data_IF_975244607711
#
_entry.id   IF_975244607711
#
_cell.length_a   1.000
_cell.length_b   1.000
_cell.length_c   1.000
_cell.angle_alpha   90.00
_cell.angle_beta   90.00
_cell.angle_gamma   90.00
#
_symmetry.space_group_name_H-M   'P 1'
#
loop_
_entity.id
_entity.type
_entity.pdbx_description
1 polymer ?
#
# COMPACT_ATOMS: atom_id res chain seq x y z
N UNK A 1 -3.83 4.30 -31.89
CA UNK A 1 -5.02 3.97 -31.37
C UNK A 1 -4.82 4.80 -29.84
N UNK A 2 -6.42 5.05 -29.74
CA UNK A 2 -6.46 6.24 -29.16
C UNK A 2 -5.93 6.85 -27.69
N UNK A 3 -5.24 7.37 -27.42
CA UNK A 3 -4.55 7.60 -25.96
C UNK A 3 -5.63 8.09 -24.81
N UNK A 4 -6.90 7.03 -24.80
CA UNK A 4 -7.64 7.31 -23.64
C UNK A 4 -6.89 7.82 -22.17
N UNK A 5 -6.29 8.94 -22.49
CA UNK A 5 -6.18 9.86 -21.16
C UNK A 5 -7.31 10.67 -20.29
N UNK A 6 -7.76 10.30 -18.98
CA UNK A 6 -8.41 10.94 -18.29
C UNK A 6 -8.24 12.21 -17.10
N UNK A 7 -8.86 12.39 -17.24
CA UNK A 7 -9.08 13.93 -16.27
C UNK A 7 -9.67 13.50 -14.87
N UNK A 8 -8.72 13.31 -13.89
CA UNK A 8 -9.24 13.30 -12.15
C UNK A 8 -8.56 14.05 -11.04
N UNK A 9 -9.45 14.25 -10.07
CA UNK A 9 -8.62 15.55 -9.45
C UNK A 9 -8.00 16.86 -10.44
N UNK A 10 -8.63 17.26 -11.20
CA UNK A 10 -7.59 18.46 -12.23
C UNK A 10 -6.26 17.53 -12.62
N UNK A 11 -6.12 16.08 -12.85
CA UNK A 11 -4.81 15.72 -13.42
C UNK A 11 -4.93 14.91 -14.47
N UNK A 12 -4.59 15.45 -15.38
CA UNK A 12 -4.66 14.55 -16.94
C UNK A 12 -3.64 13.12 -16.50
N UNK A 13 -4.23 11.48 -16.72
CA UNK A 13 -3.95 10.77 -16.53
C UNK A 13 -3.94 10.37 -17.87
N UNK A 14 -2.41 9.03 -18.32
CA UNK A 14 -2.30 8.10 -19.26
C UNK A 14 -2.65 6.86 -18.68
N UNK A 15 -3.43 6.16 -19.34
CA UNK A 15 -3.51 4.90 -18.84
C UNK A 15 -2.17 4.17 -18.97
N UNK A 16 -2.60 3.38 -17.87
CA UNK A 16 -1.18 2.50 -17.40
C UNK A 16 -1.13 1.22 -17.45
N UNK A 17 -0.41 -0.01 -17.53
CA UNK A 17 -0.22 -1.26 -17.29
C UNK A 17 -1.19 -1.92 -16.24
N UNK A 18 -1.72 -1.29 -15.43
CA UNK A 18 -2.76 -1.96 -14.55
C UNK A 18 -4.27 -1.18 -14.55
N UNK A 19 -4.72 -0.52 -15.64
CA UNK A 19 -5.63 0.67 -16.07
C UNK A 19 -6.03 1.84 -14.51
N UNK A 20 -6.82 2.27 -14.63
CA UNK A 20 -7.58 3.22 -13.95
C UNK A 20 -8.35 3.13 -12.61
N UNK A 21 -8.57 1.72 -12.50
CA UNK A 21 -9.27 0.99 -11.14
C UNK A 21 -8.69 -0.37 -10.88
N UNK A 22 -8.78 -0.43 -9.55
CA UNK A 22 -8.39 -1.87 -9.01
C UNK A 22 -8.95 -2.81 -9.69
N UNK A 23 -8.91 -4.22 -10.10
CA UNK A 23 -9.19 -4.99 -10.46
C UNK A 23 -8.68 -6.40 -9.85
N UNK A 24 -9.46 -7.69 -9.92
CA UNK A 24 -8.77 -8.73 -9.58
C UNK A 24 -7.35 -9.07 -10.71
N UNK A 25 -7.93 -9.23 -11.86
CA UNK A 25 -7.29 -9.44 -13.15
C UNK A 25 -5.92 -8.58 -13.25
N UNK A 26 -6.05 -7.26 -12.74
CA UNK A 26 -4.75 -6.21 -12.81
C UNK A 26 -3.93 -5.79 -11.53
N UNK A 27 -4.43 -6.89 -10.49
CA UNK A 27 -3.45 -6.83 -9.22
C UNK A 27 -2.50 -7.29 -8.90
N UNK A 28 -2.36 -8.56 -9.45
CA UNK A 28 -1.03 -9.19 -9.09
C UNK A 28 -0.28 -9.48 -10.21
N UNK A 29 0.97 -8.63 -11.25
CA UNK A 29 1.64 -8.85 -12.00
C UNK A 29 2.86 -10.29 -11.37
N UNK A 30 2.82 -10.99 -12.55
CA UNK A 30 4.04 -11.95 -11.90
C UNK A 30 5.45 -11.09 -11.98
N UNK A 31 6.51 -11.59 -11.03
CA UNK A 31 7.65 -11.20 -11.36
C UNK A 31 8.77 -11.95 -10.57
N UNK A 32 9.52 -12.78 -11.09
CA UNK A 32 11.14 -13.32 -10.65
C UNK A 32 11.73 -12.65 -9.87
N UNK A 33 11.96 -11.24 -10.15
CA UNK A 33 12.67 -10.58 -9.49
C UNK A 33 12.74 -10.01 -8.75
N UNK A 34 13.52 -10.29 -7.16
CA UNK A 34 13.48 -9.84 -6.37
C UNK A 34 13.98 -7.87 -5.90
N UNK A 35 12.74 -7.28 -5.04
CA UNK A 35 12.99 -6.01 -4.67
C UNK A 35 13.23 -5.92 -3.44
N UNK A 36 13.86 -6.66 -3.06
CA UNK A 36 14.63 -6.09 -1.18
C UNK A 36 16.04 -6.06 -1.41
N UNK A 37 16.77 -6.28 -2.59
CA UNK A 37 18.06 -5.96 -3.27
C UNK A 37 18.49 -7.96 -2.52
N UNK A 38 20.14 -7.21 -2.69
CA UNK A 38 20.66 -9.03 -2.16
C UNK A 38 20.22 -9.34 -0.79
N UNK A 39 19.99 -10.69 -0.79
CA UNK A 39 19.71 -11.50 0.57
C UNK A 39 21.33 -11.65 1.16
N UNK A 40 21.64 -10.77 2.14
CA UNK A 40 22.76 -10.82 3.01
C UNK A 40 23.18 -11.78 3.75
N UNK A 41 21.78 -12.65 4.08
CA UNK A 41 21.33 -14.09 5.04
C UNK A 41 21.96 -14.76 4.39
N UNK A 42 21.12 -15.19 3.10
CA UNK A 42 21.44 -16.19 2.27
C UNK A 42 23.00 -16.21 1.47
N UNK A 43 23.53 -15.33 1.39
CA UNK A 43 25.11 -14.76 1.34
C UNK A 43 26.05 -15.34 1.62
N UNK A 44 25.72 -15.26 3.28
CA UNK A 44 26.45 -15.87 4.53
C UNK A 44 26.52 -17.11 4.84
N UNK A 45 24.90 -17.46 4.87
CA UNK A 45 24.54 -18.61 4.88
C UNK A 45 25.57 -19.74 3.78
N UNK A 46 25.49 -19.11 2.28
CA UNK A 46 26.64 -19.77 0.98
C UNK A 46 27.93 -20.10 1.63
N UNK A 47 28.51 -18.91 2.50
CA UNK A 47 29.87 -18.30 2.59
C UNK A 47 29.84 -19.32 4.14
N UNK A 48 29.65 -19.70 4.59
CA UNK A 48 29.45 -20.32 6.15
C UNK A 48 29.36 -21.92 5.94
N UNK A 49 28.65 -22.07 4.57
CA UNK A 49 28.41 -23.71 4.74
C UNK A 49 27.29 -23.83 5.52
N UNK A 50 26.08 -22.97 5.85
CA UNK A 50 25.20 -23.14 6.59
C UNK A 50 23.97 -24.44 5.93
N UNK A 51 23.88 -25.62 6.02
CA UNK A 51 23.18 -26.42 4.82
C UNK A 51 21.67 -26.13 5.16
N UNK A 52 21.56 -25.70 6.34
CA UNK A 52 19.65 -25.63 6.81
C UNK A 52 19.49 -24.53 6.33
N UNK A 53 20.25 -22.90 6.37
CA UNK A 53 20.04 -22.13 5.69
C UNK A 53 19.60 -21.81 4.43
N UNK A 54 21.03 -22.55 3.76
CA UNK A 54 21.11 -22.72 2.51
C UNK A 54 19.96 -23.41 1.51
N UNK A 55 19.46 -24.52 2.53
CA UNK A 55 18.17 -25.34 1.58
C UNK A 55 16.70 -24.35 2.17
N UNK A 56 17.02 -23.91 2.95
CA UNK A 56 15.52 -23.15 3.22
C UNK A 56 15.57 -21.74 2.29
N UNK A 57 16.99 -20.96 1.87
CA UNK A 57 16.78 -20.04 0.74
C UNK A 57 16.65 -20.45 -0.78
N UNK A 58 17.20 -21.05 -1.31
CA UNK A 58 17.42 -22.25 -2.48
C UNK A 58 15.72 -23.06 -3.20
N UNK A 59 15.05 -22.94 -1.36
CA UNK A 59 13.67 -23.20 -2.38
C UNK A 59 13.03 -21.75 -2.53
N UNK A 60 13.24 -20.85 -2.33
CA UNK A 60 12.91 -19.44 -2.73
C UNK A 60 13.31 -18.80 -3.79
N UNK A 61 15.06 -18.65 -3.87
CA UNK A 61 16.13 -18.16 -4.80
C UNK A 61 16.47 -18.86 -5.86
N UNK A 62 16.18 -18.76 -7.48
CA UNK A 62 17.15 -19.24 -8.06
C UNK A 62 18.66 -18.58 -8.13
N UNK A 63 18.94 -18.34 -7.57
CA UNK A 63 20.64 -17.25 -7.87
C UNK A 63 21.20 -17.14 -6.11
N UNK A 64 22.42 -17.00 -6.16
CA UNK A 64 23.27 -17.41 -4.91
C UNK A 64 22.96 -16.15 -4.04
N UNK A 65 22.55 -14.40 -4.75
CA UNK A 65 22.34 -13.32 -4.12
C UNK A 65 20.86 -13.30 -3.31
N UNK A 66 20.25 -14.03 -4.41
CA UNK A 66 18.89 -13.67 -3.59
C UNK A 66 18.29 -12.58 -4.57
N UNK A 67 18.60 -12.26 -5.75
CA UNK A 67 17.80 -11.52 -6.38
C UNK A 67 16.36 -12.17 -7.42
N UNK A 68 16.91 -13.13 -7.83
CA UNK A 68 15.89 -13.51 -8.59
C UNK A 68 15.18 -14.82 -8.00
N UNK A 69 13.87 -15.02 -7.35
CA UNK A 69 12.55 -15.83 -7.04
C UNK A 69 13.20 -17.12 -8.09
N UNK A 70 12.13 -18.64 -7.93
CA UNK A 70 12.18 -19.40 -8.52
C UNK A 70 10.46 -19.57 -8.88
N UNK A 71 10.52 -19.71 -10.30
CA UNK A 71 9.46 -19.84 -10.68
C UNK A 71 8.11 -20.77 -10.29
N UNK A 72 8.17 -21.86 -9.18
CA UNK A 72 7.52 -22.45 -8.51
C UNK A 72 7.25 -22.11 -7.41
N UNK A 73 8.07 -21.03 -7.02
CA UNK A 73 7.70 -20.11 -5.59
C UNK A 73 7.48 -18.50 -6.19
N UNK A 74 7.38 -18.47 -7.34
CA UNK A 74 6.25 -17.09 -7.70
C UNK A 74 4.73 -17.74 -7.94
N UNK A 75 4.84 -19.44 -8.74
CA UNK A 75 3.07 -19.55 -8.14
C UNK A 75 2.45 -19.80 -7.53
N UNK A 76 3.35 -20.60 -6.51
CA UNK A 76 2.80 -20.24 -4.96
C UNK A 76 2.32 -19.30 -4.60
N UNK A 77 3.34 -18.00 -4.56
CA UNK A 77 2.82 -16.88 -3.91
C UNK A 77 1.60 -15.84 -4.68
N UNK A 78 1.84 -16.45 -6.45
CA UNK A 78 0.51 -15.55 -6.74
C UNK A 78 -0.94 -16.36 -6.07
N UNK A 79 -0.71 -17.78 -5.41
CA UNK A 79 -2.08 -18.14 -5.38
C UNK A 79 -2.43 -17.45 -3.28
N UNK A 80 -1.17 -17.15 -2.83
CA UNK A 80 -1.58 -16.45 -1.97
C UNK A 80 -1.83 -15.00 -1.90
N UNK A 81 -1.14 -14.57 -3.04
CA UNK A 81 -2.03 -13.02 -3.03
C UNK A 81 -3.40 -12.99 -3.53
N UNK A 82 -3.92 -13.78 -4.28
CA UNK A 82 -5.23 -13.88 -4.83
C UNK A 82 -5.99 -14.49 -3.49
N UNK A 83 -5.52 -15.06 -3.30
CA UNK A 83 -6.38 -15.39 -1.92
C UNK A 83 -6.48 -14.20 -0.61
N UNK A 84 -5.40 -13.32 -0.62
CA UNK A 84 -5.29 -12.28 0.22
C UNK A 84 -6.00 -11.25 -0.22
N UNK A 85 -6.16 -11.21 -1.62
CA UNK A 85 -7.30 -9.84 -2.41
C UNK A 85 -8.74 -10.52 -2.34
N UNK A 86 -8.79 -11.73 -2.23
CA UNK A 86 -10.00 -12.03 -2.25
C UNK A 86 -11.07 -11.82 -0.60
N UNK A 87 -9.69 -12.45 0.45
CA UNK A 87 -10.18 -11.55 1.65
C UNK A 87 -10.40 -10.34 1.94
N UNK A 88 -9.79 -9.98 1.26
CA UNK A 88 -10.12 -8.13 1.51
C UNK A 88 -11.08 -7.66 0.89
N UNK A 89 -11.38 -8.31 0.19
CA UNK A 89 -12.53 -7.66 -1.22
C UNK A 89 -14.18 -8.32 -0.23
N UNK A 90 -13.90 -9.33 0.01
CA UNK A 90 -14.88 -9.78 0.86
C UNK A 90 -15.02 -9.39 2.50
N UNK A 91 -13.86 -9.00 3.29
CA UNK A 91 -14.02 -8.39 4.30
C UNK A 91 -14.76 -6.27 3.90
N UNK A 92 -14.33 -5.55 3.04
CA UNK A 92 -14.57 -4.80 2.38
C UNK A 92 -16.04 -4.59 2.36
N UNK A 93 -16.75 -5.74 1.63
CA UNK A 93 -18.20 -5.54 1.50
C UNK A 93 -19.06 -6.13 2.74
N UNK A 94 -18.24 -6.19 4.07
CA UNK A 94 -19.31 -6.09 4.96
C UNK A 94 -19.01 -5.18 6.05
N UNK A 95 -18.16 -3.93 5.42
CA UNK A 95 -17.94 -2.89 6.02
C UNK A 95 -19.15 -1.98 6.21
N UNK A 96 -19.69 -1.06 7.19
CA UNK A 96 -20.89 -0.46 7.31
C UNK A 96 -20.51 1.06 7.07
N UNK A 97 -21.16 1.19 5.18
CA UNK A 97 -20.90 2.96 5.33
C UNK A 97 -21.27 3.77 5.91
N UNK A 98 -22.56 3.59 6.65
CA UNK A 98 -22.95 5.09 7.29
C UNK A 98 -22.10 5.42 8.52
N UNK A 99 -21.76 4.33 9.35
CA UNK A 99 -20.38 4.41 10.11
C UNK A 99 -18.93 5.04 9.62
N UNK A 100 -19.20 4.75 8.60
CA UNK A 100 -17.56 5.37 7.86
C UNK A 100 -17.80 6.67 6.90
N UNK A 101 -18.77 6.81 6.60
CA UNK A 101 -18.86 8.49 6.42
C UNK A 101 -18.98 9.78 8.05
N UNK A 102 -19.92 8.69 9.13
CA UNK A 102 -19.31 9.15 10.10
C UNK A 102 -18.46 9.48 10.50
N UNK A 103 -18.00 8.88 10.53
CA UNK A 103 -16.21 8.73 11.10
C UNK A 103 -15.35 10.02 10.26
N UNK A 104 -15.62 10.04 9.00
CA UNK A 104 -15.14 11.06 8.21
C UNK A 104 -15.20 12.32 8.28
N UNK A 105 -17.11 12.59 8.67
CA UNK A 105 -17.37 14.06 9.44
C UNK A 105 -17.10 14.34 10.54
N UNK A 106 -16.80 13.18 11.69
CA UNK A 106 -16.53 13.71 12.65
C UNK A 106 -14.61 13.82 12.47
N UNK A 107 -14.14 13.17 11.22
CA UNK A 107 -12.42 13.73 11.57
C UNK A 107 -12.30 15.25 11.20
N UNK A 108 -13.31 15.21 10.04
CA UNK A 108 -13.34 16.85 9.43
C UNK A 108 -13.46 17.87 10.48
N UNK A 109 -14.77 17.33 11.28
CA UNK A 109 -15.17 18.45 12.21
C UNK A 109 -13.63 18.95 13.16
N UNK A 110 -13.23 17.85 13.73
CA UNK A 110 -12.00 17.68 15.09
C UNK A 110 -10.75 18.16 14.30
N UNK A 111 -9.98 18.15 12.99
CA UNK A 111 -9.14 18.12 12.76
C UNK A 111 -8.77 19.69 11.43
N UNK A 112 -8.14 19.81 10.88
CA UNK A 112 -7.46 21.53 9.89
C UNK A 112 -7.94 20.36 8.96
N UNK A 113 -7.80 19.40 8.36
CA UNK A 113 -8.61 18.51 6.89
C UNK A 113 -8.98 19.46 6.58
N UNK A 114 -8.97 19.44 5.02
CA UNK A 114 -10.58 19.56 4.28
C UNK A 114 -10.34 18.81 3.00
N UNK A 115 -11.47 18.86 2.36
CA UNK A 115 -11.66 18.15 1.16
C UNK A 115 -11.60 19.09 -0.14
N UNK A 116 -10.47 18.31 -1.26
CA UNK A 116 -10.14 18.99 -2.34
C UNK A 116 -10.96 18.42 -3.89
N UNK A 117 -11.49 19.01 -4.45
CA UNK A 117 -11.70 18.81 -5.98
C UNK A 117 -11.03 19.09 -6.70
N UNK A 118 -9.53 19.16 -6.93
CA UNK A 118 -8.58 19.72 -7.73
C UNK A 118 -7.29 19.61 -6.82
N UNK A 119 -6.41 18.29 -7.24
CA UNK A 119 -4.96 17.96 -6.61
C UNK A 119 -3.90 18.47 -7.36
N UNK A 120 -4.15 19.35 -8.30
CA UNK A 120 -3.15 19.89 -9.23
C UNK A 120 -2.55 21.52 -8.48
N UNK A 121 -3.32 21.93 -7.73
CA UNK A 121 -3.20 22.95 -6.54
C UNK A 121 -2.21 22.81 -5.40
N UNK A 122 -1.97 21.41 -5.16
CA UNK A 122 -1.31 21.02 -3.94
C UNK A 122 0.04 20.51 -4.00
N UNK A 123 0.90 21.37 -4.50
CA UNK A 123 2.08 20.75 -5.00
C UNK A 123 3.01 21.88 -3.35
N UNK A 124 2.50 21.06 -2.34
CA UNK A 124 3.03 21.65 -1.19
C UNK A 124 3.23 20.39 0.21
N UNK A 125 4.19 21.01 1.19
CA UNK A 125 4.13 20.20 1.98
C UNK A 125 2.98 19.93 2.87
N UNK A 126 2.38 18.76 3.67
CA UNK A 126 1.77 18.50 4.45
C UNK A 126 0.72 17.22 4.62
N UNK A 127 0.22 16.89 5.17
CA UNK A 127 -1.00 15.63 5.55
C UNK A 127 -1.74 15.46 4.13
N UNK A 128 -2.05 14.24 4.06
CA UNK A 128 -3.52 13.84 2.92
C UNK A 128 -3.92 12.46 3.43
N UNK A 129 -5.72 12.52 3.42
CA UNK A 129 -5.99 11.25 3.18
C UNK A 129 -6.81 10.95 1.42
N UNK A 130 -6.01 9.59 1.49
CA UNK A 130 -7.12 9.32 -0.30
C UNK A 130 -8.15 8.60 1.04
N UNK A 131 -9.57 8.84 0.19
CA UNK A 131 -10.84 8.23 0.52
C UNK A 131 -10.75 7.46 -0.93
N UNK A 132 -11.57 6.29 -0.65
CA UNK A 132 -11.46 4.73 -1.24
C UNK A 132 -13.43 4.19 -1.02
N UNK A 133 -14.16 5.11 -1.38
CA UNK A 133 -15.30 4.89 -0.67
C UNK A 133 -16.31 3.64 -1.33
N UNK A 134 -15.83 3.49 -2.46
CA UNK A 134 -16.37 1.85 -2.40
C UNK A 134 -16.12 0.88 -1.54
N UNK A 135 -14.76 0.97 -1.03
CA UNK A 135 -13.98 -0.22 0.01
C UNK A 135 -14.13 0.18 1.41
N UNK A 136 -15.10 1.11 1.38
CA UNK A 136 -15.37 1.99 3.03
C UNK A 136 -13.41 1.91 3.87
N UNK A 137 -12.75 2.36 2.68
CA UNK A 137 -11.48 2.39 2.97
C UNK A 137 -10.49 3.25 3.15
N UNK A 138 -9.67 4.37 3.81
CA UNK A 138 -8.63 5.22 3.71
C UNK A 138 -7.58 4.92 4.25
N UNK A 139 -6.32 5.85 4.00
CA UNK A 139 -4.79 5.87 3.66
C UNK A 139 -4.79 7.00 4.02
N UNK A 140 -3.89 7.28 5.12
CA UNK A 140 -3.25 8.99 5.74
C UNK A 140 -1.96 8.59 5.36
N UNK A 141 -1.68 9.71 4.85
CA UNK A 141 0.07 10.26 4.72
C UNK A 141 0.52 11.53 4.93
N UNK A 142 1.50 11.39 4.76
CA UNK A 142 2.53 12.82 4.84
C UNK A 142 3.14 12.74 3.90
N UNK A 143 3.94 14.27 3.63
CA UNK A 143 4.47 14.67 2.61
C UNK A 143 5.40 15.55 2.31
N UNK A 144 6.72 16.37 1.96
CA UNK A 144 6.67 17.46 1.15
C UNK A 144 6.08 17.94 0.12
N UNK A 145 5.19 16.84 -0.62
CA UNK A 145 5.04 17.19 -2.12
C UNK A 145 3.79 16.32 -1.77
N UNK A 146 2.43 17.06 -1.72
CA UNK A 146 1.32 16.13 -1.57
C UNK A 146 0.27 15.71 -2.90
N UNK A 147 0.57 16.18 -4.00
CA UNK A 147 0.27 16.32 -4.99
C UNK A 147 1.16 15.02 -6.08
N UNK A 148 2.21 15.11 -5.45
CA UNK A 148 3.64 14.38 -6.45
C UNK A 148 3.47 12.78 -5.46
N UNK A 149 3.04 12.94 -4.15
CA UNK A 149 2.91 11.76 -3.58
C UNK A 149 1.75 11.04 -3.69
N UNK A 150 -0.06 11.37 -3.77
CA UNK A 150 -0.89 10.79 -4.32
C UNK A 150 -0.57 10.12 -5.58
N UNK A 151 -0.09 11.12 -6.40
CA UNK A 151 0.28 10.38 -7.63
C UNK A 151 0.87 9.55 -8.17
N UNK A 152 2.01 9.15 -6.80
CA UNK A 152 3.26 8.36 -6.92
C UNK A 152 2.06 6.74 -6.37
N UNK A 153 1.00 7.12 -5.57
CA UNK A 153 0.08 5.85 -5.01
C UNK A 153 -0.54 5.35 -5.97
N UNK A 154 -1.07 6.33 -6.73
CA UNK A 154 -1.80 5.94 -8.05
C UNK A 154 -0.97 4.79 -9.17
N UNK A 155 0.05 5.62 -9.51
CA UNK A 155 0.72 4.95 -10.27
C UNK A 155 1.68 3.37 -9.96
N UNK A 156 0.80 2.68 -8.48
CA UNK A 156 1.37 1.95 -8.07
C UNK A 156 2.47 1.96 -7.24
N UNK A 157 3.14 3.04 -6.77
CA UNK A 157 4.42 3.23 -6.28
C UNK A 157 5.61 2.08 -6.40
N UNK A 158 5.91 1.59 -5.16
CA UNK A 158 7.04 0.43 -5.11
C UNK A 158 6.86 -0.67 -4.88
N UNK A 159 5.14 -0.80 -5.02
CA UNK A 159 4.41 -2.04 -5.36
C UNK A 159 4.89 -2.84 -6.05
N UNK A 160 5.46 -4.61 -5.21
CA UNK A 160 5.96 -5.22 -6.56
C UNK A 160 5.21 -6.65 -6.18
N UNK A 161 5.52 -7.68 -6.54
CA UNK A 161 4.96 -8.96 -6.32
C UNK A 161 5.15 -9.33 -5.69
N UNK A 162 6.14 -9.76 -5.17
CA UNK A 162 7.09 -10.28 -3.22
C UNK A 162 6.78 -9.34 -2.89
N UNK A 163 6.00 -8.10 -2.99
CA UNK A 163 5.87 -6.94 -1.14
C UNK A 163 4.35 -6.98 -1.44
N UNK A 164 3.30 -7.95 -2.10
CA UNK A 164 1.69 -7.92 -2.16
C UNK A 164 1.44 -8.26 -0.78
N UNK A 165 2.12 -9.21 -0.42
CA UNK A 165 1.69 -9.48 1.48
C UNK A 165 2.43 -8.89 1.62
N UNK A 166 2.17 -8.21 3.15
CA UNK A 166 2.41 -7.63 4.57
C UNK A 166 2.19 -8.48 5.83
N UNK A 167 2.95 -9.80 5.67
CA UNK A 167 2.47 -10.67 7.44
C UNK A 167 2.08 -12.15 6.81
N UNK A 168 1.17 -12.43 7.67
CA UNK A 168 0.10 -13.40 7.07
C UNK A 168 -1.34 -13.12 6.29
N UNK A 169 -1.64 -14.53 5.08
CA UNK A 169 -2.41 -14.21 4.21
C UNK A 169 -3.58 -13.36 4.78
N UNK A 170 -4.32 -14.31 6.18
CA UNK A 170 -5.58 -14.07 6.45
C UNK A 170 -5.66 -12.81 7.43
N UNK A 171 -4.03 -11.87 7.50
CA UNK A 171 -3.89 -10.34 8.26
C UNK A 171 -3.37 -9.12 7.44
N UNK A 172 -3.06 -9.73 6.26
CA UNK A 172 -2.22 -8.61 5.21
C UNK A 172 -3.35 -8.26 4.64
N UNK A 173 -2.94 -6.24 5.26
CA UNK A 173 -4.14 -5.31 4.37
C UNK A 173 -3.70 -4.74 3.23
N UNK A 174 -4.34 -5.14 2.39
CA UNK A 174 -4.44 -4.66 0.96
C UNK A 174 -3.37 -2.65 1.05
N UNK A 175 -2.10 -2.73 0.10
CA UNK A 175 -1.51 -1.54 0.06
C UNK A 175 -2.35 -0.63 -0.77
N UNK A 176 -2.15 0.49 -0.07
CA UNK A 176 -2.55 1.67 -0.86
C UNK A 176 -2.24 1.95 -2.12
N UNK A 177 -0.79 1.40 -2.65
CA UNK A 177 -0.42 1.24 -3.92
C UNK A 177 -1.50 0.11 -4.96
N UNK A 178 -2.22 -0.74 -3.98
CA UNK A 178 -2.82 -1.39 -4.92
C UNK A 178 -3.98 -1.12 -5.53
N UNK A 179 -4.47 0.23 -5.29
CA UNK A 179 -5.37 0.82 -5.44
C UNK A 179 -4.92 1.79 -6.84
N UNK A 180 -5.92 1.84 -7.39
CA UNK A 180 -5.57 3.21 -8.63
C UNK A 180 -6.23 4.65 -8.71
N UNK A 181 -5.97 5.58 -9.67
CA UNK A 181 -6.76 6.82 -9.25
C UNK A 181 -7.97 6.62 -9.67
N UNK A 182 -8.46 6.31 -10.07
CA UNK A 182 -10.02 6.40 -10.04
C UNK A 182 -11.06 5.29 -8.48
N UNK A 183 -10.05 4.64 -8.37
CA UNK A 183 -10.44 4.43 -6.60
C UNK A 183 -10.61 5.12 -5.74
N UNK A 184 -10.17 6.35 -5.86
CA UNK A 184 -9.50 7.45 -4.78
C UNK A 184 -11.07 8.14 -5.39
N UNK A 185 -11.79 8.70 -4.30
CA UNK A 185 -13.03 9.24 -4.39
C UNK A 185 -12.81 10.52 -3.71
N UNK A 186 -12.58 10.68 -3.22
CA UNK A 186 -11.89 11.99 -2.11
C UNK A 186 -11.01 12.54 -1.52
N UNK A 187 -10.40 13.21 -1.61
CA UNK A 187 -8.90 13.51 -1.58
C UNK A 187 -8.72 14.78 -0.21
N UNK A 188 -8.52 14.71 1.14
CA UNK A 188 -9.03 15.58 2.04
C UNK A 188 -7.03 15.65 2.42
N UNK A 189 -6.97 17.29 2.35
CA UNK A 189 -5.94 17.44 3.00
C UNK A 189 -5.35 18.49 3.82
N UNK A 190 -4.41 18.63 4.57
CA UNK A 190 -4.06 19.14 5.63
C UNK A 190 -2.46 20.29 5.54
N UNK A 191 -2.60 20.91 4.52
CA UNK A 191 -0.91 21.72 3.95
C UNK A 191 -0.53 22.12 5.52
N UNK A 192 0.76 21.95 5.73
CA UNK A 192 1.50 22.55 7.06
C UNK A 192 2.68 22.35 6.41
N UNK A 193 3.92 22.60 7.20
CA UNK A 193 5.46 22.21 7.10
C UNK A 193 5.98 21.25 8.60
N UNK A 194 4.56 21.28 9.22
CA UNK A 194 4.88 20.18 10.32
C UNK A 194 4.29 18.80 10.19
N UNK A 195 4.93 18.03 8.92
CA UNK A 195 4.91 16.61 8.25
C UNK A 195 5.18 15.22 9.24
N UNK A 196 5.47 15.69 10.35
CA UNK A 196 5.85 14.51 10.93
C UNK A 196 5.50 14.01 12.55
N UNK A 197 4.99 15.16 13.09
CA UNK A 197 4.46 15.33 14.69
C UNK A 197 3.37 14.41 14.65
N UNK A 198 2.31 13.79 13.73
CA UNK A 198 1.06 14.18 13.78
C UNK A 198 0.11 12.88 13.39
N UNK A 199 1.04 11.86 12.14
CA UNK A 199 0.31 10.93 11.47
C UNK A 199 -0.27 10.01 12.29
N UNK A 200 0.54 9.50 13.22
CA UNK A 200 -0.32 8.37 13.93
C UNK A 200 -1.44 8.93 14.88
N UNK A 201 -1.33 10.17 14.95
CA UNK A 201 -2.82 10.55 15.68
C UNK A 201 -4.14 10.77 14.68
N UNK A 202 -3.64 11.19 13.55
CA UNK A 202 -4.59 11.02 12.22
C UNK A 202 -5.32 9.72 11.82
N UNK A 203 -4.12 8.71 11.83
CA UNK A 203 -4.11 7.41 11.76
C UNK A 203 -5.13 6.82 12.40
N UNK A 204 -4.67 7.29 14.22
CA UNK A 204 -5.69 6.42 15.24
C UNK A 204 -6.99 7.15 15.39
N UNK A 205 -7.26 8.03 14.63
CA UNK A 205 -8.82 8.43 14.35
C UNK A 205 -9.99 7.77 14.27
N UNK A 206 -9.24 7.05 13.35
CA UNK A 206 -10.36 6.34 12.24
C UNK A 206 -10.25 4.36 13.31
N UNK A 207 -11.59 3.90 12.87
CA UNK A 207 -11.66 2.27 13.51
C UNK A 207 -10.65 1.78 12.17
N UNK A 208 -9.97 0.44 13.31
CA UNK A 208 -8.83 0.72 12.79
C UNK A 208 -9.66 -0.76 11.30
N UNK A 209 -11.07 -1.28 11.04
CA UNK A 209 -11.52 -1.61 9.73
C UNK A 209 -11.41 -0.44 9.03
N UNK A 210 -11.31 0.55 9.08
CA UNK A 210 -11.38 1.52 7.90
C UNK A 210 -10.05 1.98 7.13
N UNK A 211 -9.08 1.82 8.12
CA UNK A 211 -7.99 2.05 7.45
C UNK A 211 -6.93 1.04 6.81
N UNK A 212 -6.69 1.90 5.80
CA UNK A 212 -5.43 0.65 4.95
C UNK A 212 -3.75 0.94 5.21
N UNK A 213 -3.44 1.61 6.31
CA UNK A 213 -2.08 1.57 6.17
C UNK A 213 -1.50 0.51 6.65
N UNK A 214 -0.81 0.50 5.99
CA UNK A 214 -0.14 -1.00 6.32
C UNK A 214 1.17 -1.24 8.06
N UNK A 215 1.74 0.24 8.23
CA UNK A 215 2.41 0.55 8.78
C UNK A 215 2.45 1.85 9.99
N UNK A 216 2.69 1.87 10.99
CA UNK A 216 2.21 3.25 11.54
C UNK A 216 3.24 4.42 10.98
N UNK A 217 2.39 5.29 11.87
CA UNK A 217 3.56 6.68 10.67
C UNK A 217 4.43 7.58 11.99
N UNK A 218 5.36 8.47 10.77
CA UNK A 218 6.73 9.29 11.52
C UNK A 218 8.08 8.29 11.33
N UNK A 219 9.02 9.15 11.70
CA UNK A 219 10.29 8.63 11.59
C UNK A 219 10.43 6.78 11.61
N UNK A 220 10.74 6.11 10.81
CA UNK A 220 11.29 4.67 10.98
C UNK A 220 12.32 5.03 11.24
N UNK A 221 13.08 4.85 12.89
CA UNK A 221 14.34 4.76 12.81
C UNK A 221 14.12 3.15 12.64
N UNK A 222 15.71 2.65 12.38
CA UNK A 222 16.20 1.26 12.75
C UNK A 222 15.53 0.52 11.36
N UNK A 223 15.41 0.86 10.43
CA UNK A 223 15.52 -0.06 9.03
C UNK A 223 14.02 -0.83 9.53
N UNK A 224 13.77 -2.45 9.10
CA UNK A 224 13.21 -3.78 8.87
C UNK A 224 12.54 -3.98 10.14
N UNK A 225 13.66 -3.71 11.05
CA UNK A 225 12.91 -4.28 12.46
C UNK A 225 11.75 -2.94 12.97
N UNK A 226 11.74 -2.16 12.59
CA UNK A 226 11.16 -0.88 12.91
C UNK A 226 9.82 -0.93 12.16
N UNK A 227 9.78 -1.47 11.11
CA UNK A 227 9.10 -2.18 9.57
C UNK A 227 7.86 -2.92 10.87
N UNK A 228 8.41 -4.14 11.05
CA UNK A 228 7.54 -5.17 11.73
C UNK A 228 6.79 -4.88 13.07
N UNK A 229 8.14 -4.28 13.88
CA UNK A 229 7.32 -3.81 14.69
C UNK A 229 6.00 -2.87 14.79
N UNK A 230 5.67 -1.98 13.92
CA UNK A 230 4.70 -1.04 13.49
C UNK A 230 3.66 -1.26 12.70
N UNK A 231 3.60 -2.82 12.19
CA UNK A 231 3.22 -3.58 11.27
C UNK A 231 1.52 -3.56 11.64
N UNK A 232 0.83 -3.09 11.04
CA UNK A 232 -0.98 -2.93 11.31
C UNK A 232 -1.49 -3.97 10.24
N UNK A 233 -1.90 -5.06 10.95
CA UNK A 233 -2.78 -6.03 10.60
C UNK A 233 -4.36 -6.02 11.19
N UNK A 234 -5.18 -6.66 10.31
CA UNK A 234 -6.02 -6.91 10.40
C UNK A 234 -6.98 -8.34 10.37
N UNK A 235 -7.53 -8.85 11.11
CA UNK A 235 -8.47 -10.06 11.03
C UNK A 235 -9.09 -10.27 9.52
N UNK A 236 -9.29 -11.06 8.74
CA UNK A 236 -9.77 -10.85 7.30
C UNK A 236 -10.89 -11.61 7.50
N UNK A 237 -11.09 -12.86 8.02
CA UNK A 237 -11.32 -13.80 8.35
C UNK A 237 -13.18 -13.44 9.56
#
# INVERSE_FOLDING_TARGET
MDDKSIIHFGITMALRTRGYNLTRENYAIISNKSTLGKNMIYIQALKKNDEKLIKAYSEIYADQEGLIYRDDWCKKHLIEVMQNFNLNMNFFERLEHVKFEDEIAQFLKKTKFFEITDLSEYSCPGYYVMVLDKYCQLYIGTTKDIKKRVKQHWAGGKLRFDRLICGQITKSRLSINSFRALDTTRILVYPTDDIYCQENEFINFFSNEFVCNRIGGGKMEFGVLSVAANMKIRNLE
#
